data_IF_590788777738
#
_entry.id   IF_590788777738
#
_cell.length_a   1.000
_cell.length_b   1.000
_cell.length_c   1.000
_cell.angle_alpha   90.00
_cell.angle_beta   90.00
_cell.angle_gamma   90.00
#
_symmetry.space_group_name_H-M   'P 1'
#
loop_
_entity.id
_entity.type
_entity.pdbx_description
1 polymer ?
#
# COMPACT_ATOMS: atom_id res chain seq x y z
N UNK A 1 11.11 44.77 3.59
CA UNK A 1 10.22 43.64 2.68
C UNK A 1 9.44 42.60 3.49
N UNK A 2 7.64 42.91 3.17
CA UNK A 2 6.94 43.13 4.20
C UNK A 2 6.69 41.02 4.51
N UNK A 3 6.45 41.07 6.03
CA UNK A 3 5.65 40.08 6.27
C UNK A 3 4.76 39.28 5.15
N UNK A 4 4.19 39.88 3.95
CA UNK A 4 3.23 39.10 2.89
C UNK A 4 3.98 38.83 2.23
N UNK A 5 5.17 39.20 2.00
CA UNK A 5 6.31 38.67 1.11
C UNK A 5 6.76 36.98 1.33
N UNK A 6 7.14 37.22 3.03
CA UNK A 6 7.72 36.03 3.71
C UNK A 6 6.28 34.83 3.83
N UNK A 7 5.16 35.21 3.91
CA UNK A 7 4.02 34.76 4.20
C UNK A 7 3.48 33.79 2.57
N UNK A 8 4.03 34.58 1.35
CA UNK A 8 3.59 34.36 0.72
C UNK A 8 4.86 33.02 -0.12
N UNK A 9 6.00 33.25 0.41
CA UNK A 9 7.10 32.51 0.25
C UNK A 9 7.07 30.78 0.95
N UNK A 10 6.76 30.97 2.10
CA UNK A 10 6.01 29.70 2.87
C UNK A 10 5.12 28.98 1.97
N UNK A 11 3.94 29.81 1.45
CA UNK A 11 3.04 29.27 1.39
C UNK A 11 3.41 28.26 0.07
N UNK A 12 3.96 29.05 -0.74
CA UNK A 12 4.52 28.30 -2.16
C UNK A 12 5.74 27.32 -1.51
N UNK A 13 6.42 27.43 -0.57
CA UNK A 13 7.03 26.16 0.07
C UNK A 13 6.01 24.69 0.25
N UNK A 14 4.99 25.12 0.91
CA UNK A 14 4.11 24.16 1.74
C UNK A 14 3.34 23.47 0.34
N UNK A 15 3.47 24.29 -0.47
CA UNK A 15 1.99 23.91 -1.89
C UNK A 15 3.42 22.49 -2.93
N UNK A 16 5.00 22.91 -2.75
CA UNK A 16 6.04 22.44 -3.64
C UNK A 16 6.05 21.15 -2.55
N UNK A 17 6.01 20.83 -1.87
CA UNK A 17 6.12 19.29 -1.04
C UNK A 17 5.15 19.20 -0.71
N UNK A 18 3.71 19.33 -0.59
CA UNK A 18 2.90 18.50 -1.15
C UNK A 18 2.57 17.92 -2.57
N UNK A 19 2.76 18.42 -3.50
CA UNK A 19 3.67 17.88 -4.59
C UNK A 19 4.17 16.64 -4.96
N UNK A 20 5.92 17.03 -3.84
CA UNK A 20 6.65 15.70 -4.05
C UNK A 20 6.42 14.73 -3.21
N UNK A 21 5.10 14.58 -2.63
CA UNK A 21 4.61 13.73 -1.45
C UNK A 21 3.67 12.59 -2.67
N UNK A 22 3.52 13.13 -3.83
CA UNK A 22 2.00 12.20 -4.55
C UNK A 22 3.74 11.36 -6.07
N UNK A 23 4.09 10.49 -5.27
CA UNK A 23 4.78 9.63 -5.77
C UNK A 23 5.06 7.76 -5.19
N UNK A 24 3.74 7.61 -5.26
CA UNK A 24 4.08 6.38 -5.44
C UNK A 24 2.66 5.41 -6.38
N UNK A 25 3.16 5.27 -7.37
CA UNK A 25 2.40 5.08 -9.09
C UNK A 25 2.66 3.41 -9.05
N UNK A 26 1.85 2.52 -8.08
CA UNK A 26 2.14 0.55 -8.17
C UNK A 26 1.27 0.54 -9.08
N UNK A 27 1.41 1.01 -10.55
CA UNK A 27 0.69 0.95 -12.35
C UNK A 27 1.20 -0.80 -12.46
N UNK A 28 1.41 -2.00 -11.82
CA UNK A 28 1.54 -2.85 -13.03
C UNK A 28 1.93 -4.34 -11.99
N UNK A 29 1.49 -4.02 -10.28
CA UNK A 29 2.25 -4.86 -9.88
C UNK A 29 1.55 -6.20 -9.44
N UNK A 30 -0.12 -5.12 -9.18
CA UNK A 30 -1.39 -5.86 -8.33
C UNK A 30 -2.07 -6.70 -9.34
N UNK A 31 -1.72 -6.73 -10.26
CA UNK A 31 -2.43 -7.60 -11.57
C UNK A 31 -1.61 -8.79 -11.46
N UNK A 32 -0.29 -8.93 -11.45
CA UNK A 32 0.72 -10.03 -11.33
C UNK A 32 0.63 -10.89 -10.33
N UNK A 33 -0.07 -10.31 -8.81
CA UNK A 33 -0.33 -10.79 -7.68
C UNK A 33 -1.49 -11.38 -7.75
N UNK A 34 -2.17 -11.46 -8.47
CA UNK A 34 -3.80 -11.83 -8.59
C UNK A 34 -3.68 -13.61 -8.31
N UNK A 35 -4.19 -13.86 -7.51
CA UNK A 35 -4.42 -15.41 -7.10
C UNK A 35 -5.74 -15.69 -8.14
N UNK A 36 -5.68 -16.84 -9.58
CA UNK A 36 -6.71 -17.16 -10.24
C UNK A 36 -7.57 -18.56 -9.40
N UNK A 37 -6.52 -19.25 -8.73
CA UNK A 37 -7.22 -20.16 -7.77
C UNK A 37 -6.08 -20.90 -6.73
N UNK A 38 -6.81 -21.47 -5.85
CA UNK A 38 -5.67 -21.80 -4.52
C UNK A 38 -6.29 -23.85 -5.43
N UNK A 39 -5.60 -24.36 -4.64
CA UNK A 39 -6.00 -26.19 -5.03
C UNK A 39 -6.31 -26.45 -3.66
N UNK A 40 -7.63 -26.94 -4.22
CA UNK A 40 -8.72 -27.88 -3.07
C UNK A 40 -9.33 -26.60 -2.50
N UNK A 41 -8.60 -25.07 -2.92
CA UNK A 41 -10.06 -24.58 -2.47
C UNK A 41 -11.83 -24.54 -3.14
N UNK A 42 -12.86 -24.12 -2.55
CA UNK A 42 -13.98 -24.13 -3.38
C UNK A 42 -14.10 -23.09 -3.83
N UNK A 43 -14.54 -22.64 -5.00
CA UNK A 43 -14.75 -21.44 -5.59
C UNK A 43 -15.49 -20.35 -4.83
N UNK A 44 -14.37 -19.22 -4.49
CA UNK A 44 -14.42 -18.00 -4.24
C UNK A 44 -15.28 -16.60 -4.90
N UNK A 45 -15.75 -15.70 -4.85
CA UNK A 45 -16.39 -14.70 -5.16
C UNK A 45 -15.38 -13.08 -5.09
N UNK A 46 -14.69 -13.19 -4.18
CA UNK A 46 -13.73 -12.31 -3.89
C UNK A 46 -12.58 -12.22 -4.31
N UNK A 47 -11.71 -11.09 -4.63
CA UNK A 47 -10.52 -11.05 -5.49
C UNK A 47 -9.64 -11.31 -4.20
N UNK A 48 -8.62 -11.90 -4.31
CA UNK A 48 -6.86 -12.55 -3.48
C UNK A 48 -6.08 -12.43 -4.23
N UNK A 49 -4.99 -11.39 -3.39
CA UNK A 49 -4.12 -11.15 -3.77
C UNK A 49 -2.47 -11.82 -3.30
N UNK A 50 -1.10 -12.49 -3.57
CA UNK A 50 -0.33 -12.64 -2.75
C UNK A 50 0.65 -12.35 -3.37
N UNK A 51 2.03 -11.96 -2.63
CA UNK A 51 3.24 -11.47 -2.95
C UNK A 51 4.03 -11.32 -2.15
N UNK A 52 5.30 -10.18 -2.36
CA UNK A 52 6.62 -9.55 -1.65
C UNK A 52 6.28 -8.56 -1.56
N UNK A 53 6.34 -7.44 -0.64
CA UNK A 53 6.93 -6.22 -0.59
C UNK A 53 8.26 -5.74 0.10
N UNK A 54 9.06 -5.23 -0.73
CA UNK A 54 10.49 -5.36 0.25
C UNK A 54 10.53 -4.23 0.82
N UNK A 55 11.36 -4.23 2.23
CA UNK A 55 10.77 -3.44 2.52
C UNK A 55 12.32 -3.17 3.01
N UNK A 56 13.43 -3.80 2.78
CA UNK A 56 15.25 -3.06 2.64
C UNK A 56 15.55 -3.78 1.37
N UNK A 57 16.14 -2.89 0.49
CA UNK A 57 17.24 -3.04 -0.70
C UNK A 57 18.57 -3.82 -0.15
N UNK A 58 18.88 -2.89 0.83
CA UNK A 58 20.26 -2.90 1.19
C UNK A 58 20.47 -4.36 1.86
N UNK A 59 19.67 -4.56 2.56
CA UNK A 59 19.58 -5.90 3.25
C UNK A 59 18.82 -7.65 2.14
N UNK A 60 18.45 -6.67 1.45
CA UNK A 60 17.64 -7.86 0.87
C UNK A 60 16.51 -8.38 1.26
N UNK A 61 15.57 -8.06 2.20
CA UNK A 61 14.37 -8.14 3.02
C UNK A 61 13.24 -7.76 2.18
N UNK A 62 12.53 -9.08 1.81
CA UNK A 62 10.93 -8.67 2.04
C UNK A 62 10.09 -9.17 2.95
N UNK A 63 9.01 -8.87 3.01
CA UNK A 63 7.65 -9.57 3.90
C UNK A 63 6.87 -9.92 2.73
N UNK A 64 6.03 -11.35 3.21
CA UNK A 64 5.20 -11.68 2.26
C UNK A 64 4.21 -11.41 2.81
N UNK A 65 2.93 -11.22 1.83
CA UNK A 65 1.71 -10.86 2.39
C UNK A 65 0.75 -11.83 1.55
N UNK A 66 -0.72 -12.02 2.01
CA UNK A 66 -1.81 -12.68 1.23
C UNK A 66 -2.89 -11.37 1.66
N UNK A 67 -3.37 -11.07 0.76
CA UNK A 67 -4.85 -10.44 0.96
C UNK A 67 -6.00 -10.66 0.17
N UNK A 68 -6.89 -10.31 1.15
CA UNK A 68 -8.56 -11.09 0.61
C UNK A 68 -9.29 -9.67 0.65
N UNK A 69 -9.90 -9.49 -0.47
CA UNK A 69 -10.83 -8.65 -0.69
C UNK A 69 -12.04 -8.57 0.40
N UNK A 70 -12.44 -7.90 0.27
CA UNK A 70 -13.73 -7.99 1.15
C UNK A 70 -14.94 -8.44 0.05
N UNK A 71 -16.16 -9.55 0.06
CA UNK A 71 -17.20 -9.41 -0.72
C UNK A 71 -17.91 -8.63 -1.06
N UNK A 72 -18.28 -8.08 -2.06
CA UNK A 72 -19.27 -6.69 -2.96
C UNK A 72 -18.48 -5.70 -2.49
N UNK A 73 -18.16 -4.73 -3.28
CA UNK A 73 -17.77 -3.74 -3.09
C UNK A 73 -16.48 -3.17 -1.81
N UNK A 74 -15.57 -3.67 -2.32
CA UNK A 74 -14.31 -4.09 -2.26
C UNK A 74 -13.66 -2.46 -1.72
N UNK A 75 -13.95 -1.69 -2.48
CA UNK A 75 -13.20 -0.46 -2.69
C UNK A 75 -14.00 0.49 -1.69
N UNK A 76 -15.36 0.46 -1.15
CA UNK A 76 -15.36 1.04 -0.01
C UNK A 76 -15.49 0.74 0.94
N UNK A 77 -14.52 -0.68 1.64
CA UNK A 77 -14.65 -1.47 2.46
C UNK A 77 -12.95 -0.72 3.30
N UNK A 78 -13.29 -0.77 5.00
CA UNK A 78 -11.88 -0.76 5.29
C UNK A 78 -10.71 -1.69 5.47
N UNK A 79 -9.52 -1.56 5.77
CA UNK A 79 -8.43 -2.33 5.42
C UNK A 79 -8.41 -2.90 7.21
N UNK A 80 -7.95 -4.44 6.76
CA UNK A 80 -7.86 -4.57 8.13
C UNK A 80 -6.24 -5.29 7.65
N UNK A 81 -5.44 -4.89 8.50
CA UNK A 81 -4.15 -6.06 8.89
C UNK A 81 -3.93 -6.86 9.77
N UNK A 82 -3.84 -7.81 9.98
CA UNK A 82 -3.72 -8.88 10.64
C UNK A 82 -1.55 -9.59 10.50
N UNK A 83 -1.58 -8.80 11.82
CA UNK A 83 -0.06 -9.41 12.06
C UNK A 83 -0.04 -10.53 13.14
N UNK A 84 0.58 -12.05 12.76
CA UNK A 84 0.90 -12.62 13.73
C UNK A 84 1.84 -12.59 14.75
N UNK A 85 2.44 -12.92 16.04
CA UNK A 85 3.06 -13.03 16.51
C UNK A 85 3.33 -14.01 17.62
N UNK A 86 4.67 -14.94 18.09
CA UNK A 86 4.51 -15.27 19.43
C UNK A 86 6.29 -14.77 19.67
N UNK A 87 6.16 -14.40 20.65
CA UNK A 87 7.10 -13.31 21.59
C UNK A 87 7.92 -13.96 21.90
N UNK A 88 9.03 -14.57 21.53
CA UNK A 88 10.30 -15.58 22.35
C UNK A 88 11.22 -14.50 22.96
N UNK A 89 10.63 -14.80 24.20
CA UNK A 89 11.66 -14.23 25.48
C UNK A 89 12.79 -15.47 25.55
#
# INVERSE_FOLDING_TARGET
>A
MGNKTVLLLLLQVFLLIINSARSVSSTGEEYSDRIAALPGQPSVSFGQYSGYVTVSDAAGRALFYWLAEADNNASSKPLLLWLNGEFCI
#
